data_IF_496520924848
#
_entry.id   IF_496520924848
#
_cell.length_a   1.000
_cell.length_b   1.000
_cell.length_c   1.000
_cell.angle_alpha   90.00
_cell.angle_beta   90.00
_cell.angle_gamma   90.00
#
_symmetry.space_group_name_H-M   'P 1'
#
loop_
_entity.id
_entity.type
_entity.pdbx_description
1 polymer ?
#
# COMPACT_ATOMS: atom_id res chain seq x y z
N UNK A 1 18.84 -20.62 -10.36
CA UNK A 1 17.74 -21.67 -11.43
C UNK A 1 17.24 -20.67 -12.16
N UNK A 2 16.66 -21.14 -13.03
CA UNK A 2 15.96 -20.64 -14.64
C UNK A 2 14.77 -20.84 -14.14
N UNK A 3 13.67 -19.50 -14.33
CA UNK A 3 12.08 -19.48 -14.14
C UNK A 3 11.43 -19.55 -14.95
N UNK A 4 12.13 -18.96 -16.21
CA UNK A 4 11.24 -18.89 -17.13
C UNK A 4 11.98 -18.63 -18.24
N UNK A 5 11.71 -18.78 -19.71
CA UNK A 5 12.70 -18.24 -20.96
C UNK A 5 11.76 -18.22 -22.01
N UNK A 6 11.31 -17.11 -22.74
CA UNK A 6 10.13 -17.09 -23.59
C UNK A 6 10.30 -15.81 -24.72
N UNK A 7 8.89 -15.61 -25.18
CA UNK A 7 8.96 -14.26 -25.62
C UNK A 7 7.61 -13.64 -25.32
N UNK A 8 8.18 -12.39 -24.54
CA UNK A 8 6.99 -11.14 -23.91
C UNK A 8 7.38 -10.15 -25.59
N UNK A 9 5.66 -10.52 -26.66
CA UNK A 9 5.43 -9.31 -27.02
C UNK A 9 6.43 -9.13 -28.68
N UNK A 10 6.94 -10.29 -28.78
CA UNK A 10 7.76 -10.67 -29.77
C UNK A 10 9.30 -10.54 -28.97
N UNK A 11 9.81 -10.28 -28.30
CA UNK A 11 11.08 -10.26 -27.21
C UNK A 11 11.34 -11.12 -26.60
N UNK A 12 12.68 -12.25 -27.02
CA UNK A 12 12.88 -12.78 -25.82
C UNK A 12 13.53 -12.33 -24.45
N UNK A 13 12.63 -12.89 -23.30
CA UNK A 13 12.96 -12.42 -22.36
C UNK A 13 13.33 -14.22 -21.47
N UNK A 14 14.64 -13.75 -20.60
CA UNK A 14 14.63 -14.92 -19.44
C UNK A 14 14.72 -14.54 -18.01
N UNK A 15 14.09 -15.37 -17.29
CA UNK A 15 14.21 -14.80 -15.70
C UNK A 15 14.76 -15.89 -15.14
N UNK A 16 16.10 -15.56 -14.20
CA UNK A 16 16.85 -16.67 -13.33
C UNK A 16 16.60 -16.05 -11.84
N UNK A 17 16.65 -17.34 -10.62
CA UNK A 17 16.84 -16.67 -9.12
C UNK A 17 18.23 -16.96 -8.61
N UNK A 18 19.04 -16.72 -7.74
CA UNK A 18 20.14 -17.25 -7.24
C UNK A 18 19.39 -16.43 -5.97
N UNK A 19 19.11 -17.10 -4.94
CA UNK A 19 18.80 -16.68 -3.40
C UNK A 19 17.50 -15.69 -3.36
N UNK A 20 17.73 -14.26 -2.65
CA UNK A 20 17.04 -13.66 -2.74
C UNK A 20 17.15 -12.50 -3.97
N UNK A 21 18.09 -12.75 -4.97
CA UNK A 21 18.11 -12.32 -5.93
C UNK A 21 17.21 -12.49 -7.78
N UNK A 22 16.87 -11.93 -7.98
CA UNK A 22 16.46 -12.14 -9.38
C UNK A 22 17.30 -11.38 -10.40
N UNK A 23 17.65 -11.84 -11.78
CA UNK A 23 17.90 -11.52 -13.13
C UNK A 23 16.85 -11.42 -13.71
N UNK A 24 17.05 -10.86 -14.57
CA UNK A 24 15.79 -10.19 -15.82
C UNK A 24 16.88 -10.46 -17.27
N UNK A 25 16.46 -11.21 -18.11
CA UNK A 25 17.72 -10.88 -19.33
C UNK A 25 16.53 -10.69 -20.33
N UNK A 26 16.93 -9.42 -21.33
CA UNK A 26 16.63 -9.51 -22.95
C UNK A 26 17.53 -9.03 -23.60
N UNK A 27 17.27 -9.05 -24.79
CA UNK A 27 18.93 -8.47 -25.82
C UNK A 27 19.08 -7.39 -25.37
N UNK A 28 20.62 -7.06 -24.79
CA UNK A 28 21.14 -6.12 -24.92
C UNK A 28 21.10 -5.54 -23.71
N UNK A 29 20.52 -6.66 -22.97
CA UNK A 29 20.01 -6.06 -21.27
C UNK A 29 19.85 -7.12 -20.25
N UNK A 30 20.55 -6.75 -19.20
CA UNK A 30 20.78 -7.64 -17.54
C UNK A 30 20.24 -6.71 -16.64
N UNK A 31 19.30 -7.07 -15.94
CA UNK A 31 19.14 -6.11 -14.62
C UNK A 31 19.01 -7.51 -13.84
N UNK A 32 19.86 -7.26 -12.58
CA UNK A 32 19.77 -8.08 -11.41
C UNK A 32 19.36 -6.83 -10.10
N UNK A 33 18.17 -7.43 -9.37
CA UNK A 33 17.69 -7.00 -8.26
C UNK A 33 17.14 -8.22 -7.09
N UNK A 34 17.34 -7.29 -5.84
CA UNK A 34 16.58 -7.78 -5.14
C UNK A 34 15.56 -8.42 -5.11
N UNK A 35 15.08 -9.48 -4.65
CA UNK A 35 13.55 -9.85 -4.97
C UNK A 35 13.10 -10.84 -4.04
N UNK A 36 13.72 -11.08 -2.43
CA UNK A 36 13.48 -11.79 -1.77
C UNK A 36 13.16 -13.09 -2.01
N UNK A 37 12.86 -14.08 -0.64
CA UNK A 37 12.75 -15.29 -0.91
C UNK A 37 11.27 -15.67 -0.62
N UNK A 38 10.39 -15.10 -0.69
CA UNK A 38 8.82 -15.79 -0.65
C UNK A 38 8.65 -16.62 -2.07
N UNK A 39 8.53 -17.82 -2.06
CA UNK A 39 7.98 -18.71 -3.22
C UNK A 39 6.76 -18.26 -3.94
N UNK A 40 5.73 -17.61 -3.51
CA UNK A 40 4.40 -17.56 -4.24
C UNK A 40 4.18 -15.84 -4.64
N UNK A 41 4.94 -15.27 -5.10
CA UNK A 41 4.77 -13.66 -4.90
C UNK A 41 5.02 -13.51 -6.57
N UNK A 42 3.90 -12.99 -7.46
CA UNK A 42 4.20 -12.97 -8.51
C UNK A 42 5.44 -12.09 -9.44
N UNK A 43 6.41 -12.80 -9.97
CA UNK A 43 7.20 -11.94 -10.98
C UNK A 43 6.97 -11.05 -12.12
N UNK A 44 7.43 -9.43 -11.92
CA UNK A 44 6.95 -8.86 -12.90
C UNK A 44 7.63 -9.22 -14.15
N UNK A 45 7.31 -9.32 -15.58
CA UNK A 45 7.73 -9.78 -16.61
C UNK A 45 8.40 -8.39 -17.55
N UNK A 46 6.94 -7.66 -17.07
CA UNK A 46 7.19 -6.39 -17.88
C UNK A 46 6.04 -6.39 -19.20
N UNK A 47 5.33 -4.69 -19.06
CA UNK A 47 4.36 -5.32 -20.10
C UNK A 47 2.91 -5.19 -19.05
N UNK A 48 2.83 -5.48 -18.01
CA UNK A 48 2.23 -6.04 -17.36
C UNK A 48 1.58 -7.38 -17.10
N UNK A 49 2.64 -8.33 -17.55
CA UNK A 49 2.68 -9.74 -17.45
C UNK A 49 4.02 -9.99 -16.33
N UNK A 50 2.98 -11.27 -15.69
CA UNK A 50 3.69 -11.41 -14.36
C UNK A 50 3.54 -13.09 -14.79
N UNK A 51 4.76 -13.72 -14.15
CA UNK A 51 5.43 -15.08 -13.64
C UNK A 51 4.75 -15.40 -12.75
N UNK A 52 3.84 -16.42 -12.72
CA UNK A 52 2.94 -17.21 -11.47
C UNK A 52 3.98 -18.30 -11.18
N UNK A 53 3.63 -18.31 -9.46
CA UNK A 53 4.34 -19.93 -9.21
C UNK A 53 3.68 -21.45 -9.55
N UNK A 54 4.04 -22.48 -9.94
CA UNK A 54 3.29 -23.64 -10.67
C UNK A 54 2.51 -23.66 -10.10
N UNK A 55 1.79 -23.76 -8.35
CA UNK A 55 0.79 -24.02 -7.47
C UNK A 55 -0.21 -22.80 -7.36
N UNK A 56 -0.11 -21.47 -8.26
CA UNK A 56 -0.78 -20.60 -8.23
C UNK A 56 -1.90 -20.72 -9.58
N UNK A 57 -2.51 -22.10 -9.24
CA UNK A 57 -3.75 -21.87 -10.21
C UNK A 57 -4.81 -20.99 -10.16
N UNK A 58 -5.16 -20.47 -11.14
CA UNK A 58 -6.41 -19.69 -11.89
C UNK A 58 -6.53 -18.53 -11.23
N UNK A 59 -5.78 -16.96 -11.89
CA UNK A 59 -5.36 -16.03 -11.60
C UNK A 59 -6.84 -15.43 -11.73
N UNK A 60 -7.45 -14.48 -11.33
CA UNK A 60 -8.61 -13.85 -11.37
C UNK A 60 -8.62 -12.15 -11.32
N UNK A 61 -9.46 -11.35 -12.35
CA UNK A 61 -9.07 -9.56 -12.35
C UNK A 61 -9.78 -9.70 -11.01
N UNK A 62 -9.72 -8.22 -10.83
CA UNK A 62 -10.49 -8.05 -9.56
C UNK A 62 -11.88 -7.61 -9.83
N UNK A 63 -12.62 -7.77 -10.62
CA UNK A 63 -14.21 -8.55 -10.77
C UNK A 63 -14.15 -9.59 -10.66
N UNK A 64 -13.13 -10.75 -10.66
CA UNK A 64 -13.12 -12.26 -10.36
C UNK A 64 -13.82 -12.86 -11.26
N UNK A 65 -13.44 -12.09 -12.55
CA UNK A 65 -13.17 -13.25 -14.04
C UNK A 65 -11.92 -13.62 -14.07
N UNK A 66 -11.82 -15.05 -14.39
CA UNK A 66 -10.79 -15.58 -15.07
C UNK A 66 -9.81 -15.01 -15.40
N UNK A 67 -8.40 -14.30 -15.03
CA UNK A 67 -7.11 -14.01 -16.12
C UNK A 67 -6.78 -14.87 -17.13
N UNK A 68 -6.50 -14.93 -17.98
CA UNK A 68 -6.40 -15.65 -18.63
C UNK A 68 -4.35 -15.91 -18.21
N UNK A 69 -3.84 -16.84 -18.24
CA UNK A 69 -2.48 -17.58 -18.03
C UNK A 69 -1.69 -18.71 -19.30
N UNK A 70 -0.90 -18.64 -19.47
CA UNK A 70 -0.24 -19.47 -20.40
C UNK A 70 1.32 -19.33 -20.12
N UNK A 71 1.34 -20.82 -20.16
CA UNK A 71 3.34 -20.87 -19.49
C UNK A 71 3.71 -20.56 -18.24
N UNK A 72 2.82 -20.17 -17.47
CA UNK A 72 2.80 -20.03 -15.67
C UNK A 72 3.03 -18.13 -16.09
N UNK A 73 2.10 -17.42 -16.92
CA UNK A 73 2.52 -15.71 -17.73
C UNK A 73 1.08 -15.63 -17.45
N UNK A 74 0.79 -14.55 -16.84
CA UNK A 74 -0.47 -14.01 -17.00
C UNK A 74 -0.64 -13.09 -18.44
N UNK A 75 -2.08 -12.95 -18.68
CA UNK A 75 -2.19 -11.96 -19.69
C UNK A 75 -1.58 -10.85 -19.39
N UNK A 76 -1.77 -9.21 -19.49
CA UNK A 76 -1.61 -7.95 -18.93
C UNK A 76 -2.40 -7.62 -18.02
N UNK A 77 -2.15 -7.24 -16.81
CA UNK A 77 -3.00 -7.02 -15.74
C UNK A 77 -1.75 -5.75 -15.27
N UNK A 78 -2.96 -4.91 -15.39
CA UNK A 78 -2.63 -3.17 -14.84
C UNK A 78 -3.71 -2.69 -13.98
N UNK A 79 -2.26 -2.01 -12.98
CA UNK A 79 -3.38 -1.32 -12.17
C UNK A 79 -4.15 0.18 -12.86
N UNK A 80 -5.49 0.42 -12.47
CA UNK A 80 -6.62 1.12 -12.63
C UNK A 80 -5.91 2.58 -12.12
N UNK A 81 -4.45 2.99 -12.26
CA UNK A 81 -4.13 4.64 -11.38
C UNK A 81 -2.99 5.01 -12.00
N UNK A 82 -3.25 6.43 -12.18
CA UNK A 82 -2.60 7.19 -13.40
C UNK A 82 -1.35 7.30 -12.91
N UNK A 83 -0.54 6.53 -11.93
CA UNK A 83 0.65 6.21 -12.05
C UNK A 83 1.04 4.91 -12.03
N UNK A 84 0.22 4.10 -12.77
CA UNK A 84 0.56 2.47 -12.72
C UNK A 84 0.56 1.21 -11.53
N UNK A 85 0.15 1.82 -10.44
CA UNK A 85 0.86 1.05 -9.39
C UNK A 85 -0.49 0.79 -8.73
N UNK A 86 -0.49 -0.04 -7.94
CA UNK A 86 -2.23 -0.54 -7.10
C UNK A 86 -2.27 -1.85 -7.17
N UNK A 87 -3.73 -1.99 -6.87
CA UNK A 87 -4.30 -4.07 -7.58
C UNK A 87 -4.17 -4.05 -8.75
N UNK A 88 -3.83 -5.39 -8.72
CA UNK A 88 -3.71 -5.97 -10.25
C UNK A 88 -5.01 -7.25 -10.13
N UNK A 89 -4.72 -7.98 -9.35
CA UNK A 89 -5.54 -9.69 -9.78
C UNK A 89 -5.23 -10.34 -8.58
N UNK A 90 -6.59 -11.08 -8.36
CA UNK A 90 -6.56 -12.04 -7.05
C UNK A 90 -5.94 -13.40 -7.53
N UNK A 91 -5.27 -14.21 -6.47
CA UNK A 91 -4.63 -15.47 -6.55
C UNK A 91 -4.80 -16.26 -5.27
N UNK A 92 -5.99 -17.03 -5.35
CA UNK A 92 -6.44 -18.00 -4.45
C UNK A 92 -7.31 -17.15 -3.30
N UNK A 93 -7.30 -16.78 -2.62
CA UNK A 93 -7.27 -16.09 -1.04
C UNK A 93 -7.29 -14.66 -0.87
N UNK A 94 -5.99 -14.24 -1.81
CA UNK A 94 -5.21 -13.14 -1.81
C UNK A 94 -5.64 -11.94 -2.99
N UNK A 95 -5.24 -10.98 -3.07
CA UNK A 95 -4.89 -10.04 -3.74
C UNK A 95 -3.84 -9.25 -4.02
N UNK A 96 -2.98 -9.33 -5.41
CA UNK A 96 -1.89 -8.90 -5.52
C UNK A 96 -1.76 -7.84 -6.21
N UNK A 97 -0.77 -6.82 -5.72
CA UNK A 97 -0.47 -5.63 -6.07
C UNK A 97 0.99 -4.70 -6.71
N UNK A 98 0.78 -3.89 -7.73
CA UNK A 98 2.38 -3.55 -7.93
C UNK A 98 2.23 -2.51 -7.55
N UNK A 99 3.85 -2.62 -6.79
CA UNK A 99 4.14 -1.22 -5.84
C UNK A 99 5.35 -0.37 -6.25
N UNK A 100 6.08 -1.12 -7.57
CA UNK A 100 7.15 -0.21 -8.03
C UNK A 100 8.21 -1.31 -8.31
N UNK A 101 8.05 -2.40 -7.37
CA UNK A 101 9.50 -3.84 -7.20
C UNK A 101 9.30 -4.65 -8.42
N UNK A 102 10.18 -5.53 -8.76
CA UNK A 102 10.55 -6.38 -9.12
C UNK A 102 9.32 -7.95 -9.01
N UNK A 103 8.66 -7.50 -7.92
CA UNK A 103 7.59 -8.60 -7.72
C UNK A 103 6.33 -8.15 -7.40
N UNK A 104 5.12 -8.54 -7.63
CA UNK A 104 3.58 -8.31 -6.96
C UNK A 104 3.62 -8.30 -5.55
N UNK A 105 3.42 -7.32 -4.69
CA UNK A 105 3.25 -7.36 -3.16
C UNK A 105 1.55 -8.15 -3.16
N UNK A 106 1.21 -8.78 -1.75
CA UNK A 106 0.51 -9.42 -1.27
C UNK A 106 -0.32 -7.97 -0.49
N UNK A 107 -2.05 -7.42 -1.58
CA UNK A 107 -2.08 -5.95 -0.75
C UNK A 107 -3.48 -6.78 0.31
N UNK A 108 -3.33 -6.48 1.57
CA UNK A 108 -4.21 -6.29 2.61
C UNK A 108 -4.86 -4.51 2.43
N UNK A 109 -5.93 -4.74 3.21
CA UNK A 109 -6.81 -3.80 3.78
C UNK A 109 -7.67 -3.79 5.31
N UNK A 110 -7.22 -2.77 6.55
CA UNK A 110 -8.28 -3.01 7.08
C UNK A 110 -9.26 -1.57 7.62
N UNK A 111 -9.96 -1.75 7.50
CA UNK A 111 -11.49 -0.59 7.44
C UNK A 111 -11.67 -0.03 9.19
N UNK A 112 -12.11 1.14 9.10
CA UNK A 112 -12.40 1.28 10.08
C UNK A 112 -12.80 1.02 11.77
N UNK A 113 -13.40 0.06 10.78
CA UNK A 113 -14.33 -0.72 11.82
C UNK A 113 -13.84 -1.90 12.48
N UNK A 114 -12.18 -2.24 11.68
CA UNK A 114 -11.44 -3.76 11.96
C UNK A 114 -11.38 -3.76 13.44
N UNK A 115 -11.35 -5.64 13.42
CA UNK A 115 -10.81 -5.84 15.07
C UNK A 115 -9.71 -6.58 14.76
N UNK A 116 -8.67 -6.93 15.80
CA UNK A 116 -7.81 -7.78 15.71
C UNK A 116 -8.74 -9.34 15.43
N UNK A 117 -8.39 -10.27 14.93
CA UNK A 117 -8.79 -11.31 14.62
C UNK A 117 -7.71 -12.39 15.07
N UNK A 118 -7.92 -13.74 15.18
CA UNK A 118 -6.45 -14.70 14.89
C UNK A 118 -6.39 -14.71 13.65
N UNK A 119 -4.69 -14.75 13.48
CA UNK A 119 -3.92 -15.31 12.42
C UNK A 119 -4.52 -15.64 11.22
N UNK A 120 -5.43 -15.18 10.21
CA UNK A 120 -5.77 -15.54 9.28
C UNK A 120 -5.32 -15.65 7.78
N UNK A 121 -5.03 -15.97 6.49
CA UNK A 121 -4.54 -15.42 5.55
C UNK A 121 -4.94 -14.19 5.14
N UNK A 122 -4.39 -13.20 4.28
CA UNK A 122 -4.66 -12.31 3.77
C UNK A 122 -5.93 -12.66 2.90
N UNK A 123 -7.30 -12.01 3.05
CA UNK A 123 -8.32 -11.90 1.98
C UNK A 123 -7.97 -10.76 0.90
N UNK A 124 -8.99 -11.13 -0.18
CA UNK A 124 -8.71 -10.81 -1.03
C UNK A 124 -9.78 -8.96 -0.73
N UNK A 125 -9.39 -8.25 -1.29
CA UNK A 125 -9.77 -6.76 -1.46
C UNK A 125 -11.01 -6.80 -1.77
N UNK A 126 -11.74 -6.38 -1.07
CA UNK A 126 -13.07 -5.64 -1.33
C UNK A 126 -13.24 -4.23 -2.11
N UNK A 127 -14.23 -4.00 -2.75
CA UNK A 127 -14.06 -2.45 -3.36
C UNK A 127 -13.76 -1.80 -2.55
N UNK A 128 -13.86 -1.70 -1.10
CA UNK A 128 -13.16 -0.12 -0.09
C UNK A 128 -12.03 -0.59 -0.45
N UNK A 129 -11.52 -1.67 0.05
CA UNK A 129 -9.80 -1.95 0.19
C UNK A 129 -9.03 -1.46 -1.41
N UNK A 130 -10.00 -2.21 -2.41
CA UNK A 130 -9.17 -1.66 -3.72
C UNK A 130 -9.12 -0.18 -4.32
N UNK A 131 -10.74 0.58 -3.61
CA UNK A 131 -10.50 2.28 -3.87
C UNK A 131 -9.50 2.61 -2.74
N UNK A 132 -8.94 2.18 -1.58
CA UNK A 132 -8.07 2.86 -0.46
C UNK A 132 -6.77 2.90 -1.00
N UNK A 133 -6.57 1.48 -1.62
CA UNK A 133 -5.66 1.11 -2.60
C UNK A 133 -5.01 1.99 -4.12
N UNK A 134 -5.69 2.43 -4.35
CA UNK A 134 -5.73 3.48 -5.61
C UNK A 134 -5.37 4.53 -5.67
N UNK A 135 -6.36 4.85 -4.27
CA UNK A 135 -5.75 6.41 -3.95
C UNK A 135 -4.31 6.42 -3.05
N UNK A 136 -3.99 5.39 -2.76
CA UNK A 136 -2.38 5.51 -2.19
C UNK A 136 -1.49 4.77 -3.00
N UNK A 137 -1.80 4.19 -3.63
CA UNK A 137 -0.45 3.66 -4.12
C UNK A 137 0.87 4.64 -5.50
N UNK A 138 -0.35 5.12 -5.62
CA UNK A 138 0.56 7.00 -6.13
C UNK A 138 0.70 7.93 -5.29
N UNK A 139 0.27 7.84 -3.87
CA UNK A 139 0.88 8.91 -3.15
C UNK A 139 2.67 8.52 -1.69
N UNK A 140 2.23 7.06 -2.17
CA UNK A 140 3.56 6.28 -1.86
C UNK A 140 4.65 6.14 -2.30
N UNK A 141 5.86 7.02 -1.80
CA UNK A 141 7.28 7.16 -2.24
C UNK A 141 7.01 5.32 -3.05
N UNK A 142 7.95 5.36 -4.34
CA UNK A 142 8.77 4.00 -4.87
C UNK A 142 9.41 3.59 -3.39
N UNK A 143 9.11 2.07 -3.38
CA UNK A 143 9.88 1.69 -2.43
C UNK A 143 11.28 1.52 -3.11
N UNK A 144 12.64 1.67 -2.06
CA UNK A 144 13.93 1.26 -2.33
C UNK A 144 14.33 -0.73 -1.83
N UNK A 145 13.42 -1.20 -2.05
CA UNK A 145 13.63 -2.37 -1.27
C UNK A 145 12.58 -3.28 -1.87
N UNK A 146 12.44 -4.20 -1.88
CA UNK A 146 11.55 -5.23 -2.55
C UNK A 146 10.27 -5.54 -1.81
N UNK A 147 8.98 -5.21 -2.05
CA UNK A 147 7.76 -5.25 -0.84
C UNK A 147 7.42 -6.48 -1.14
N UNK A 148 7.32 -7.48 -0.04
CA UNK A 148 6.34 -8.90 -0.04
C UNK A 148 4.83 -8.80 0.31
N UNK A 149 4.49 -7.92 1.22
CA UNK A 149 3.02 -7.37 1.88
C UNK A 149 3.04 -6.15 1.98
N UNK A 150 2.03 -5.88 1.70
CA UNK A 150 1.57 -4.24 2.34
C UNK A 150 0.09 -4.40 2.47
N UNK A 151 0.04 -3.47 4.17
CA UNK A 151 -0.96 -3.16 4.67
C UNK A 151 -1.55 -1.89 4.85
N UNK A 152 -2.88 -1.38 4.47
CA UNK A 152 -3.39 -0.24 3.88
C UNK A 152 -4.57 -0.19 5.57
N UNK A 153 -4.14 0.03 6.67
CA UNK A 153 -5.45 0.27 7.70
C UNK A 153 -5.40 1.58 7.83
N UNK A 154 -7.19 1.95 7.50
CA UNK A 154 -7.72 2.81 7.72
C UNK A 154 -8.02 3.10 9.16
N UNK A 155 -7.41 4.10 9.86
CA UNK A 155 -7.88 4.05 11.18
C UNK A 155 -8.67 4.94 11.40
N UNK A 156 -8.78 5.93 10.64
CA UNK A 156 -9.54 7.31 11.05
C UNK A 156 -10.45 7.13 9.44
N UNK A 157 -11.58 7.44 9.82
CA UNK A 157 -12.29 7.79 8.63
C UNK A 157 -13.42 9.21 8.95
N UNK A 158 -13.99 10.33 7.99
CA UNK A 158 -14.49 11.66 8.70
C UNK A 158 -14.87 12.36 7.95
N UNK A 159 -14.96 13.57 8.46
CA UNK A 159 -14.81 14.53 7.62
C UNK A 159 -13.90 15.96 8.36
N UNK A 160 -13.40 16.31 7.50
CA UNK A 160 -12.41 17.20 8.42
C UNK A 160 -13.15 18.75 8.73
N UNK A 161 -12.54 19.38 9.77
CA UNK A 161 -13.83 20.73 10.10
C UNK A 161 -13.72 21.80 9.47
N UNK A 162 -14.54 23.06 10.32
CA UNK A 162 -14.22 24.21 9.22
C UNK A 162 -14.63 24.40 7.59
N UNK A 163 -15.90 23.44 7.40
CA UNK A 163 -15.70 23.49 6.18
C UNK A 163 -14.55 22.04 5.17
N UNK A 164 -14.13 21.68 5.95
CA UNK A 164 -13.31 20.34 5.13
C UNK A 164 -14.12 19.41 4.59
N UNK A 165 -13.61 18.63 3.99
CA UNK A 165 -14.57 17.54 2.66
C UNK A 165 -14.43 16.22 3.69
N UNK A 166 -14.84 15.13 3.04
CA UNK A 166 -14.53 13.76 3.59
C UNK A 166 -13.30 13.65 3.62
N UNK A 167 -12.77 12.47 4.51
CA UNK A 167 -11.26 12.32 4.51
C UNK A 167 -11.39 11.11 5.13
N UNK A 168 -9.90 10.42 5.02
CA UNK A 168 -9.17 8.86 5.81
C UNK A 168 -8.07 9.37 6.10
N UNK A 169 -7.96 8.55 7.24
CA UNK A 169 -6.42 8.12 7.28
C UNK A 169 -5.83 7.14 7.86
N UNK A 170 -4.87 6.83 6.67
CA UNK A 170 -4.59 5.56 6.56
C UNK A 170 -2.91 5.16 7.22
N UNK A 171 -2.90 4.14 7.90
CA UNK A 171 -1.38 3.82 7.95
C UNK A 171 -1.50 2.70 7.00
N UNK A 172 0.03 3.23 6.16
CA UNK A 172 0.39 1.67 5.13
C UNK A 172 1.67 0.97 5.84
N UNK A 173 1.78 0.20 6.04
CA UNK A 173 2.66 -0.73 6.49
C UNK A 173 3.38 -1.91 5.08
N UNK A 174 4.80 -1.19 4.82
CA UNK A 174 5.38 -2.18 3.85
C UNK A 174 5.99 -3.15 4.90
N UNK A 175 6.30 -4.75 4.39
CA UNK A 175 6.97 -5.70 4.71
C UNK A 175 8.06 -5.59 3.73
N UNK A 176 9.36 -5.95 4.04
CA UNK A 176 10.32 -6.09 3.02
C UNK A 176 10.20 -7.48 2.78
N UNK A 177 10.54 -8.15 1.75
CA UNK A 177 11.19 -9.32 1.74
C UNK A 177 12.39 -9.96 2.19
N UNK A 178 13.47 -9.08 2.76
CA UNK A 178 14.12 -9.32 3.25
C UNK A 178 14.12 -9.49 4.54
N UNK A 179 13.17 -8.87 5.00
CA UNK A 179 12.66 -8.94 6.93
C UNK A 179 12.48 -7.46 7.27
N UNK A 180 11.61 -6.90 8.09
CA UNK A 180 11.29 -5.77 8.91
C UNK A 180 10.51 -5.02 7.99
N UNK A 181 9.87 -4.19 8.31
CA UNK A 181 8.74 -3.26 7.64
C UNK A 181 9.00 -1.84 8.00
N UNK A 182 8.05 -0.94 7.28
CA UNK A 182 8.38 0.42 7.69
C UNK A 182 6.54 0.64 7.43
N UNK A 183 6.37 1.72 8.16
CA UNK A 183 5.01 2.22 8.57
C UNK A 183 5.01 3.67 8.07
N UNK A 184 4.25 4.62 7.20
CA UNK A 184 3.91 5.62 6.63
C UNK A 184 2.46 6.29 6.63
N UNK A 185 1.86 7.09 7.58
CA UNK A 185 0.41 7.57 7.56
C UNK A 185 0.65 8.40 6.81
N UNK A 186 -1.01 8.49 5.83
CA UNK A 186 -0.99 9.70 5.00
C UNK A 186 -2.28 10.10 5.08
N UNK A 187 -2.92 11.39 5.16
CA UNK A 187 -4.39 11.83 5.15
C UNK A 187 -4.40 12.28 3.80
N UNK A 188 -6.12 11.11 3.16
CA UNK A 188 -6.73 10.72 1.78
C UNK A 188 -7.85 11.80 2.13
N UNK A 189 -7.90 13.12 1.72
CA UNK A 189 -8.87 13.52 1.52
C UNK A 189 -8.77 14.52 -0.28
N UNK A 190 -9.40 15.75 0.13
CA UNK A 190 -9.20 16.75 -1.56
C UNK A 190 -7.91 16.59 -2.10
N UNK A 191 -6.84 16.57 -1.18
CA UNK A 191 -5.24 16.45 -1.19
C UNK A 191 -5.02 15.34 -0.47
N UNK A 192 -4.15 14.20 -0.99
CA UNK A 192 -3.51 13.45 -0.56
C UNK A 192 -2.35 14.22 -0.22
N UNK A 193 -1.54 13.79 1.20
CA UNK A 193 -0.77 14.15 2.08
C UNK A 193 0.05 13.36 2.80
N UNK A 194 1.13 12.55 2.68
CA UNK A 194 2.24 11.95 4.03
C UNK A 194 2.27 12.98 5.03
N UNK A 195 2.05 11.98 6.30
CA UNK A 195 1.34 12.76 7.45
C UNK A 195 2.53 12.25 8.61
N UNK A 196 4.15 11.31 7.93
CA UNK A 196 4.86 11.21 8.60
C UNK A 196 4.89 9.75 9.07
N UNK A 197 5.43 9.09 9.60
CA UNK A 197 5.48 7.66 9.97
C UNK A 197 4.32 7.16 11.06
N UNK A 198 4.02 5.97 10.87
CA UNK A 198 3.13 5.42 12.22
C UNK A 198 3.10 3.99 12.01
N UNK A 199 3.06 3.71 13.29
CA UNK A 199 2.43 2.00 14.12
C UNK A 199 1.56 1.43 13.31
N UNK A 200 1.23 -0.10 12.69
CA UNK A 200 -0.25 -0.12 12.30
C UNK A 200 -0.27 -0.78 13.10
N UNK A 201 -0.32 -1.15 14.65
CA UNK A 201 -0.68 -1.75 15.18
C UNK A 201 -1.69 -1.25 16.06
N UNK A 202 -1.08 0.30 16.73
CA UNK A 202 -1.05 1.44 17.12
C UNK A 202 -1.48 2.53 16.67
N UNK A 203 -2.18 2.87 15.70
CA UNK A 203 -2.27 4.44 14.39
C UNK A 203 -2.68 5.08 15.11
N UNK A 204 -1.17 6.16 15.13
CA UNK A 204 -2.02 7.38 15.30
C UNK A 204 -1.03 8.70 14.29
N UNK A 205 -1.34 9.82 13.45
CA UNK A 205 -0.54 10.44 13.06
C UNK A 205 -1.43 11.82 12.86
N UNK A 206 -0.71 12.93 13.10
CA UNK A 206 -0.82 14.22 12.77
C UNK A 206 -0.55 15.46 12.05
N UNK A 207 -0.80 16.38 11.62
CA UNK A 207 -0.70 17.58 10.37
C UNK A 207 -0.73 18.60 10.99
N UNK A 208 -0.50 19.93 10.45
CA UNK A 208 -0.70 21.22 10.41
C UNK A 208 -2.07 21.33 8.78
N UNK A 209 -3.09 20.99 9.01
CA UNK A 209 -3.97 21.49 7.69
C UNK A 209 -4.71 22.83 7.91
N UNK A 210 -4.34 23.47 6.77
CA UNK A 210 -5.25 24.83 6.22
C UNK A 210 -6.37 24.60 5.72
N UNK A 211 -7.36 24.75 6.36
CA UNK A 211 -8.99 25.15 6.12
C UNK A 211 -9.13 25.69 5.02
N UNK A 212 -10.29 25.45 4.13
CA UNK A 212 -10.68 26.73 3.33
C UNK A 212 -11.05 28.10 3.25
N UNK A 213 -11.01 28.27 4.94
CA UNK A 213 -10.65 29.53 5.22
C UNK A 213 -9.44 30.06 5.06
N UNK A 214 -9.05 29.47 4.90
CA UNK A 214 -7.23 29.74 4.97
C UNK A 214 -6.33 29.71 6.12
N UNK A 215 -7.33 29.22 7.36
CA UNK A 215 -6.65 29.40 8.79
C UNK A 215 -6.28 27.96 8.75
N UNK A 216 -4.76 27.92 9.57
CA UNK A 216 -4.32 26.89 9.97
C UNK A 216 -4.83 26.30 11.32
N UNK A 217 -4.45 24.64 11.25
CA UNK A 217 -5.31 23.86 12.36
C UNK A 217 -4.62 22.43 12.75
N UNK A 218 -3.73 22.13 13.73
CA UNK A 218 -3.28 20.76 13.85
C UNK A 218 -4.48 19.74 13.99
N UNK A 219 -4.08 18.85 13.37
CA UNK A 219 -5.05 17.68 12.84
C UNK A 219 -4.53 16.57 13.13
N UNK A 220 -5.45 15.61 14.24
CA UNK A 220 -4.32 14.25 14.65
C UNK A 220 -5.68 13.03 14.67
N UNK A 221 -4.98 11.75 14.57
CA UNK A 221 -6.53 10.83 14.59
C UNK A 221 -5.83 9.72 14.90
N UNK A 222 -6.27 9.04 15.93
CA UNK A 222 -5.76 7.71 16.34
C UNK A 222 -7.08 6.45 16.00
N UNK A 223 -6.01 5.40 16.09
CA UNK A 223 -7.00 3.69 15.97
C UNK A 223 -8.17 4.00 16.64
N UNK A 224 -8.67 2.66 16.58
CA UNK A 224 -9.86 2.59 17.34
C UNK A 224 -9.40 1.97 18.83
N UNK A 225 -9.89 2.32 20.06
CA UNK A 225 -9.20 2.51 21.41
C UNK A 225 -8.13 3.05 21.44
N UNK A 226 -8.25 4.06 20.86
CA UNK A 226 -6.48 5.15 21.90
C UNK A 226 -7.67 6.65 20.89
N UNK A 227 -6.96 7.50 21.99
CA UNK A 227 -6.79 8.67 21.93
C UNK A 227 -6.15 9.80 22.02
N UNK A 228 -5.67 10.48 20.79
CA UNK A 228 -4.25 11.51 20.17
C UNK A 228 -4.58 12.44 21.17
N UNK A 229 -3.32 12.77 21.41
CA UNK A 229 -2.83 13.53 22.27
C UNK A 229 -1.21 14.52 21.55
N UNK A 230 -1.80 16.12 21.82
CA UNK A 230 -0.89 16.85 20.99
C UNK A 230 -0.06 17.86 22.05
N UNK A 231 1.19 17.87 21.98
CA UNK A 231 1.67 18.58 23.09
C UNK A 231 2.71 19.56 22.04
N UNK A 232 2.84 21.38 22.11
CA UNK A 232 3.17 22.51 21.52
C UNK A 232 2.12 23.08 20.83
N UNK A 233 0.59 23.19 21.03
CA UNK A 233 -0.52 23.27 20.37
C UNK A 233 -0.87 24.39 21.77
N UNK A 234 -1.55 24.87 21.00
CA UNK A 234 -2.25 26.29 22.18
C UNK A 234 -3.63 25.94 22.77
N UNK A 235 -4.66 24.99 21.91
CA UNK A 235 -6.03 24.56 22.47
C UNK A 235 -6.28 23.24 21.38
N UNK A 236 -6.67 22.56 22.13
CA UNK A 236 -6.95 21.42 21.49
C UNK A 236 -8.10 20.87 21.99
N UNK A 237 -9.33 20.26 20.86
CA UNK A 237 -10.51 19.48 21.39
C UNK A 237 -10.75 18.35 20.47
N UNK A 238 -10.86 17.37 21.43
CA UNK A 238 -10.90 15.42 20.39
C UNK A 238 -12.43 15.43 20.56
N UNK A 239 -12.80 14.66 19.09
CA UNK A 239 -14.30 14.64 19.17
C UNK A 239 -14.25 13.38 18.16
N UNK A 240 -15.05 12.27 18.33
CA UNK A 240 -14.90 11.28 17.50
C UNK A 240 -13.49 10.74 17.14
N UNK A 241 -12.56 10.73 18.06
CA UNK A 241 -10.84 10.56 17.89
C UNK A 241 -10.45 11.59 16.84
N UNK A 242 -10.46 12.51 16.39
CA UNK A 242 -10.22 13.67 15.60
C UNK A 242 -9.92 14.35 16.76
N UNK A 243 -8.59 15.35 16.77
CA UNK A 243 -7.92 16.49 17.64
C UNK A 243 -7.74 17.26 16.70
N UNK A 244 -8.64 18.13 17.32
CA UNK A 244 -8.03 19.36 16.52
C UNK A 244 -7.65 20.25 16.87
N UNK A 245 -6.61 21.35 16.80
CA UNK A 245 -6.13 22.14 17.64
C UNK A 245 -5.53 23.54 16.96
N UNK A 246 -5.65 24.54 17.92
CA UNK A 246 -4.81 25.83 17.06
C UNK A 246 -3.29 26.06 17.86
N UNK A 247 -2.41 26.71 16.97
CA UNK A 247 -0.91 27.34 16.99
C UNK A 247 -0.38 27.91 16.18
N UNK A 248 0.72 27.61 16.17
CA UNK A 248 1.61 27.85 15.19
C UNK A 248 2.15 27.36 14.19
N UNK A 249 1.55 27.15 12.75
CA UNK A 249 2.07 26.60 11.36
C UNK A 249 3.63 26.04 11.38
N UNK A 250 3.35 24.91 10.97
CA UNK A 250 4.29 24.06 10.98
C UNK A 250 5.61 23.94 12.28
N UNK A 251 5.40 24.61 13.45
CA UNK A 251 6.28 24.12 14.41
C UNK A 251 6.16 22.72 14.75
N UNK A 252 7.03 21.95 15.61
CA UNK A 252 7.15 20.70 15.52
C UNK A 252 5.64 20.40 17.07
N UNK A 253 5.16 19.44 16.58
CA UNK A 253 4.15 19.03 17.79
C UNK A 253 4.46 17.72 17.86
N UNK A 254 4.66 17.52 19.19
CA UNK A 254 4.91 15.57 19.99
C UNK A 254 3.25 15.38 20.10
N UNK A 255 3.25 13.89 18.88
CA UNK A 255 1.93 13.50 19.03
C UNK A 255 2.21 12.37 19.74
N UNK A 256 1.11 11.75 20.94
CA UNK A 256 1.29 10.55 21.41
C UNK A 256 -0.71 9.74 21.10
N UNK A 257 -0.37 8.63 21.49
CA UNK A 257 -1.73 7.93 22.04
C UNK A 257 -2.14 7.13 22.76
N UNK A 258 -3.10 7.19 23.77
CA UNK A 258 -3.13 6.52 24.83
C UNK A 258 -4.72 5.56 24.96
#
# INVERSE_FOLDING_TARGET
QLLYAGRLDGRPVAVMRRGDRLARYTPGRLDVVPAGTGPSAPIALGGGRYLLAPWDARPETLTGERLAASGGVTAPARADTGCGRGPLFHLGSRTVGDLGGPRAAVLTYHSPAWRPRPARPPERLGREGRSTWNRLACALPSPSRPVSDALAFDFWSGRLPHGGGPADWVCTRLGYAAGGSTGQATLLGAQTRPTGACDADRPVSGTWWRAPSDRWYYLAAAGRGLVPHADGVRRSTTRKRLLIATGTPKTPVALTAR
#
